data_IF_495542406473
#
_entry.id   IF_495542406473
#
_cell.length_a   1.000
_cell.length_b   1.000
_cell.length_c   1.000
_cell.angle_alpha   90.00
_cell.angle_beta   90.00
_cell.angle_gamma   90.00
#
_symmetry.space_group_name_H-M   'P 1'
#
loop_
_entity.id
_entity.type
_entity.pdbx_description
1 polymer ?
#
# COMPACT_ATOMS: atom_id res chain seq x y z
N UNK A 1 -18.84 -3.86 5.41
CA UNK A 1 -17.28 -4.40 5.35
C UNK A 1 -17.38 -5.63 4.24
N UNK A 2 -16.08 -5.48 3.54
CA UNK A 2 -15.84 -6.12 2.24
C UNK A 2 -16.96 -7.49 1.93
N UNK A 3 -17.19 -8.90 2.87
CA UNK A 3 -17.91 -9.79 3.03
C UNK A 3 -19.88 -9.01 2.97
N UNK A 4 -20.25 -7.79 2.94
CA UNK A 4 -21.86 -7.67 2.64
C UNK A 4 -21.13 -7.12 1.17
N UNK A 5 -20.70 -7.04 0.32
CA UNK A 5 -20.77 -6.84 -1.06
C UNK A 5 -20.72 -8.19 -1.71
N UNK A 6 -21.41 -8.04 -2.82
CA UNK A 6 -21.38 -9.70 -3.78
C UNK A 6 -20.19 -9.65 -5.01
N UNK A 7 -19.04 -10.00 -4.05
CA UNK A 7 -17.46 -10.59 -4.17
C UNK A 7 -17.42 -12.11 -3.44
N UNK A 8 -16.54 -12.55 -3.87
CA UNK A 8 -15.65 -13.95 -3.63
C UNK A 8 -14.18 -13.02 -2.81
N UNK A 9 -14.41 -13.09 -1.80
CA UNK A 9 -12.88 -12.64 -0.92
C UNK A 9 -12.35 -13.86 -0.44
N UNK A 10 -11.08 -14.01 -1.03
CA UNK A 10 -9.83 -14.33 -0.56
C UNK A 10 -8.67 -14.26 0.40
N UNK A 11 -8.19 -14.64 1.55
CA UNK A 11 -6.86 -14.15 1.93
C UNK A 11 -6.16 -15.59 1.68
N UNK A 12 -4.81 -15.51 1.60
CA UNK A 12 -3.50 -15.98 1.45
C UNK A 12 -2.56 -15.72 2.74
N UNK A 13 -1.79 -17.03 3.21
CA UNK A 13 -1.16 -16.89 4.32
C UNK A 13 0.26 -17.48 3.28
N UNK A 14 1.39 -16.55 3.13
CA UNK A 14 2.85 -17.23 2.52
C UNK A 14 3.59 -16.98 3.37
N UNK A 15 5.06 -17.80 3.48
CA UNK A 15 6.21 -18.00 4.48
C UNK A 15 6.72 -16.27 4.62
N UNK A 16 6.76 -15.94 5.72
CA UNK A 16 7.76 -14.79 5.93
C UNK A 16 9.21 -14.83 6.41
N UNK A 17 9.51 -13.59 6.96
CA UNK A 17 11.10 -13.60 7.15
C UNK A 17 12.19 -14.78 6.58
N UNK A 18 13.09 -14.89 7.46
CA UNK A 18 13.72 -15.96 7.00
C UNK A 18 13.25 -17.11 6.20
N UNK A 19 12.53 -17.95 6.45
CA UNK A 19 11.54 -18.97 5.95
C UNK A 19 11.15 -19.11 4.48
N UNK A 20 10.81 -17.17 4.38
CA UNK A 20 10.03 -17.01 2.98
C UNK A 20 11.19 -16.00 2.05
N UNK A 21 12.36 -15.77 2.50
CA UNK A 21 13.23 -14.71 2.14
C UNK A 21 14.66 -15.19 2.16
N UNK A 22 15.24 -15.88 2.69
CA UNK A 22 16.53 -16.50 2.90
C UNK A 22 17.05 -16.84 1.15
N UNK A 23 18.03 -16.35 1.02
CA UNK A 23 18.73 -16.89 -0.04
C UNK A 23 20.01 -17.14 -0.03
N UNK A 24 20.61 -18.26 -0.73
CA UNK A 24 22.04 -18.68 -0.75
C UNK A 24 22.90 -17.89 -1.91
N UNK A 25 22.00 -17.40 -2.77
CA UNK A 25 22.48 -16.75 -4.43
C UNK A 25 23.18 -18.46 -4.85
N UNK A 26 22.44 -18.99 -4.90
CA UNK A 26 22.68 -20.25 -5.53
C UNK A 26 21.09 -21.10 -6.43
N UNK A 27 21.17 -21.76 -6.74
CA UNK A 27 20.12 -22.53 -7.72
C UNK A 27 19.29 -23.51 -6.19
N UNK A 28 19.89 -24.00 -5.44
CA UNK A 28 19.17 -24.96 -4.02
C UNK A 28 18.56 -23.95 -3.06
N UNK A 29 18.74 -22.85 -3.31
CA UNK A 29 18.05 -21.71 -2.46
C UNK A 29 17.97 -20.37 -3.15
N UNK A 30 17.43 -20.53 -4.15
CA UNK A 30 17.60 -18.93 -4.83
C UNK A 30 16.81 -17.78 -4.24
N UNK A 31 15.98 -17.84 -3.23
CA UNK A 31 15.25 -17.13 -2.15
C UNK A 31 13.57 -17.01 -2.71
N UNK A 32 13.00 -16.00 -2.78
CA UNK A 32 11.54 -15.44 -2.74
C UNK A 32 10.51 -16.52 -2.73
N UNK A 33 10.69 -17.57 -1.83
CA UNK A 33 9.94 -18.56 -1.39
C UNK A 33 8.70 -17.84 -1.15
N UNK A 34 8.48 -17.06 -0.63
CA UNK A 34 7.14 -16.62 -0.09
C UNK A 34 6.34 -15.62 -1.25
N UNK A 35 6.75 -15.19 -2.20
CA UNK A 35 6.41 -14.69 -3.27
C UNK A 35 6.10 -16.14 -4.43
N UNK A 36 6.47 -16.86 -3.87
CA UNK A 36 6.17 -18.18 -4.99
C UNK A 36 4.98 -18.57 -4.40
N UNK A 37 4.87 -18.72 -3.03
CA UNK A 37 4.13 -19.16 -2.04
C UNK A 37 2.99 -18.46 -2.76
N UNK A 38 2.46 -17.18 -2.61
CA UNK A 38 1.69 -16.13 -3.36
C UNK A 38 1.10 -16.94 -4.69
N UNK A 39 1.95 -17.04 -6.01
CA UNK A 39 1.91 -17.67 -6.94
C UNK A 39 1.38 -18.93 -6.80
N UNK A 40 1.40 -19.79 -6.10
CA UNK A 40 0.66 -20.61 -5.95
C UNK A 40 -0.56 -20.72 -5.50
N UNK A 41 -0.78 -19.55 -4.61
CA UNK A 41 -2.32 -19.41 -3.78
C UNK A 41 -3.30 -18.68 -5.28
N UNK A 42 -2.42 -17.94 -6.01
CA UNK A 42 -2.82 -17.49 -7.11
C UNK A 42 -3.32 -18.05 -8.22
N UNK A 43 -2.10 -19.39 -8.53
CA UNK A 43 -2.72 -20.32 -8.95
C UNK A 43 -3.77 -21.23 -9.10
N UNK A 44 -3.82 -21.33 -7.54
CA UNK A 44 -5.07 -22.00 -7.13
C UNK A 44 -6.06 -21.23 -7.21
N UNK A 45 -6.51 -19.88 -6.58
CA UNK A 45 -7.66 -19.03 -7.24
C UNK A 45 -8.04 -19.02 -8.78
N UNK A 46 -6.99 -19.20 -9.80
CA UNK A 46 -7.77 -19.55 -10.94
C UNK A 46 -8.25 -20.62 -11.58
N UNK A 47 -7.38 -22.10 -10.71
CA UNK A 47 -7.96 -22.87 -11.28
C UNK A 47 -9.23 -23.34 -10.15
N UNK A 48 -9.72 -22.95 -9.11
CA UNK A 48 -11.54 -23.20 -7.97
C UNK A 48 -11.72 -22.78 -7.88
N UNK A 49 -11.65 -21.18 -8.10
CA UNK A 49 -12.86 -19.92 -7.44
C UNK A 49 -13.88 -20.24 -8.08
N UNK A 50 -14.55 -20.43 -9.08
CA UNK A 50 -15.58 -20.83 -9.32
C UNK A 50 -15.83 -22.08 -8.56
N UNK A 51 -15.32 -22.76 -8.17
CA UNK A 51 -16.48 -24.12 -6.90
C UNK A 51 -17.06 -22.88 -6.09
N UNK A 52 -16.71 -22.11 -5.98
CA UNK A 52 -17.10 -20.76 -4.73
C UNK A 52 -17.82 -19.77 -4.93
N UNK A 53 -18.12 -19.77 -6.09
CA UNK A 53 -18.98 -18.79 -6.75
C UNK A 53 -18.34 -17.97 -7.32
N UNK A 54 -16.87 -17.71 -7.37
CA UNK A 54 -15.79 -16.68 -8.31
C UNK A 54 -16.04 -16.69 -9.47
N UNK A 55 -15.53 -15.72 -10.20
CA UNK A 55 -15.14 -15.12 -11.22
C UNK A 55 -13.78 -15.51 -12.11
N UNK A 56 -12.62 -16.83 -12.06
CA UNK A 56 -11.42 -16.74 -12.03
C UNK A 56 -10.90 -15.58 -13.51
N UNK A 57 -12.04 -15.06 -14.60
CA UNK A 57 -11.58 -14.33 -15.62
C UNK A 57 -11.56 -12.78 -14.75
N UNK A 58 -11.97 -12.69 -13.58
CA UNK A 58 -12.22 -11.03 -12.72
C UNK A 58 -11.91 -11.35 -11.30
N UNK A 59 -10.18 -11.80 -11.81
CA UNK A 59 -9.89 -11.56 -10.15
C UNK A 59 -8.72 -10.52 -9.97
N UNK A 60 -9.09 -9.44 -8.63
CA UNK A 60 -8.98 -8.14 -8.48
C UNK A 60 -7.82 -8.41 -7.46
N UNK A 61 -6.24 -8.42 -7.46
CA UNK A 61 -5.47 -8.38 -6.47
C UNK A 61 -5.13 -7.31 -5.85
N UNK A 62 -5.41 -7.42 -4.52
CA UNK A 62 -5.28 -6.02 -3.28
C UNK A 62 -4.55 -6.45 -2.35
N UNK A 63 -3.45 -5.22 -1.93
CA UNK A 63 -2.63 -5.42 -0.59
C UNK A 63 -2.31 -4.14 0.05
N UNK A 64 -1.58 -4.18 1.24
CA UNK A 64 -1.52 -2.65 1.89
C UNK A 64 -0.17 -3.23 2.29
N UNK A 65 0.76 -2.23 2.45
CA UNK A 65 2.05 -2.19 2.61
C UNK A 65 3.13 -2.97 2.04
N UNK A 66 3.54 -4.35 2.51
CA UNK A 66 4.46 -5.25 2.10
C UNK A 66 3.48 -6.35 1.38
N UNK A 67 2.08 -6.15 1.23
CA UNK A 67 0.73 -6.68 0.89
C UNK A 67 0.76 -5.80 -0.82
N UNK A 68 0.98 -4.70 -0.81
CA UNK A 68 0.99 -3.89 -1.56
C UNK A 68 2.13 -4.00 -2.47
N UNK A 69 3.38 -3.91 -1.79
CA UNK A 69 4.57 -4.50 -3.09
C UNK A 69 4.43 -5.91 -3.71
N UNK A 70 4.01 -6.64 -2.93
CA UNK A 70 3.62 -8.02 -3.36
C UNK A 70 3.10 -7.76 -4.88
N UNK A 71 1.64 -7.35 -4.99
CA UNK A 71 1.04 -7.10 -5.72
C UNK A 71 1.57 -6.15 -7.10
N UNK A 72 2.87 -5.46 -6.38
CA UNK A 72 3.50 -4.78 -7.85
C UNK A 72 4.45 -5.84 -8.29
N UNK A 73 4.68 -6.30 -7.46
CA UNK A 73 5.70 -7.85 -8.13
C UNK A 73 5.28 -9.00 -8.96
N UNK A 74 3.88 -9.04 -8.42
CA UNK A 74 3.01 -9.91 -9.46
C UNK A 74 2.40 -9.25 -10.63
N UNK A 75 2.51 -8.04 -10.58
CA UNK A 75 2.46 -7.17 -11.85
C UNK A 75 3.66 -7.16 -13.04
N UNK A 76 4.55 -7.10 -12.12
CA UNK A 76 6.09 -7.83 -13.07
C UNK A 76 6.42 -8.55 -13.42
N UNK A 77 6.17 -9.81 -12.56
CA UNK A 77 7.08 -11.20 -12.52
C UNK A 77 6.16 -11.82 -13.91
N UNK A 78 6.60 -12.37 -14.40
CA UNK A 78 6.27 -13.32 -15.75
C UNK A 78 5.56 -14.43 -15.23
N UNK A 79 5.91 -15.18 -13.92
CA UNK A 79 5.36 -16.00 -13.45
C UNK A 79 4.20 -15.80 -12.70
N UNK A 80 3.34 -14.53 -12.78
CA UNK A 80 2.22 -13.94 -12.44
C UNK A 80 1.08 -13.82 -13.98
N UNK A 81 1.59 -13.79 -14.90
CA UNK A 81 0.86 -12.93 -16.14
C UNK A 81 0.69 -14.07 -16.77
N UNK A 82 1.24 -15.03 -17.09
CA UNK A 82 0.40 -16.43 -17.73
C UNK A 82 1.72 -17.58 -17.24
N UNK A 83 0.96 -18.82 -16.76
CA UNK A 83 2.47 -19.25 -16.19
C UNK A 83 3.06 -20.40 -17.31
N UNK A 84 4.14 -19.30 -17.54
CA UNK A 84 5.38 -19.91 -18.12
C UNK A 84 7.04 -19.74 -17.37
N UNK A 85 7.67 -20.37 -17.11
CA UNK A 85 9.27 -19.96 -16.62
C UNK A 85 9.80 -19.94 -17.98
N UNK A 86 10.65 -18.85 -17.78
CA UNK A 86 12.02 -18.67 -18.55
C UNK A 86 13.25 -18.19 -17.59
N UNK A 87 14.10 -19.29 -17.31
CA UNK A 87 14.75 -18.72 -16.30
C UNK A 87 16.10 -18.05 -17.07
N UNK A 88 16.08 -17.90 -18.50
CA UNK A 88 17.53 -17.93 -19.27
C UNK A 88 17.37 -16.23 -19.61
N UNK A 89 16.07 -15.76 -19.40
CA UNK A 89 16.48 -14.46 -19.71
C UNK A 89 16.69 -13.35 -18.62
N UNK A 90 16.57 -13.69 -17.42
CA UNK A 90 17.15 -12.80 -15.85
C UNK A 90 18.49 -13.61 -15.86
N UNK A 91 19.33 -14.06 -16.35
CA UNK A 91 21.03 -15.11 -16.24
C UNK A 91 21.23 -13.93 -16.75
N UNK A 92 20.68 -13.18 -18.15
CA UNK A 92 21.66 -12.76 -19.32
C UNK A 92 21.97 -11.17 -18.78
N UNK A 93 21.34 -10.58 -17.72
CA UNK A 93 21.77 -8.95 -17.37
C UNK A 93 21.23 -9.15 -15.75
N UNK A 94 22.18 -9.69 -14.58
CA UNK A 94 21.94 -9.23 -13.26
C UNK A 94 21.52 -7.79 -13.16
N UNK A 95 21.87 -6.97 -13.91
CA UNK A 95 21.63 -5.35 -13.61
C UNK A 95 20.14 -4.69 -12.74
N UNK A 96 19.75 -6.18 -13.66
CA UNK A 96 18.34 -5.67 -13.58
C UNK A 96 17.29 -5.70 -12.13
N UNK A 97 18.77 -6.50 -11.10
CA UNK A 97 18.43 -6.79 -9.65
C UNK A 97 18.79 -5.94 -8.71
N UNK A 98 19.74 -5.02 -9.80
CA UNK A 98 20.55 -3.81 -8.29
C UNK A 98 19.61 -2.59 -8.58
N UNK A 99 19.06 -1.99 -7.30
CA UNK A 99 18.26 -0.96 -7.28
C UNK A 99 18.86 0.55 -7.46
N UNK A 100 18.74 0.99 -8.67
CA UNK A 100 19.85 2.49 -8.79
C UNK A 100 19.91 3.08 -7.62
N UNK A 101 19.24 3.32 -6.51
CA UNK A 101 18.68 3.81 -5.76
C UNK A 101 20.12 3.55 -4.77
N UNK A 102 21.04 2.74 -4.48
CA UNK A 102 21.62 2.42 -3.45
C UNK A 102 23.31 2.42 -3.80
N UNK A 103 23.90 3.66 -4.97
CA UNK A 103 24.62 4.47 -4.79
C UNK A 103 25.75 4.66 -3.49
N UNK A 104 25.81 4.04 -2.52
CA UNK A 104 26.61 4.24 -1.41
C UNK A 104 28.14 3.98 -1.86
N UNK A 105 28.87 5.43 -1.80
CA UNK A 105 30.15 5.67 -0.94
C UNK A 105 30.02 5.80 0.28
N UNK A 106 30.34 5.34 1.32
CA UNK A 106 30.10 5.69 2.50
C UNK A 106 31.11 6.19 2.70
N UNK A 107 31.17 7.91 3.17
CA UNK A 107 31.69 8.39 3.54
C UNK A 107 30.82 9.07 5.05
N UNK A 108 31.01 8.96 6.35
CA UNK A 108 30.27 9.35 7.06
C UNK A 108 30.51 10.91 7.32
N UNK A 109 31.39 11.70 6.32
CA UNK A 109 31.53 13.15 6.92
C UNK A 109 30.29 13.76 6.19
N UNK A 110 29.96 13.33 4.89
CA UNK A 110 29.33 13.45 3.52
C UNK A 110 27.69 12.86 4.06
N UNK A 111 27.37 11.82 4.76
CA UNK A 111 26.36 11.73 5.39
C UNK A 111 25.60 12.51 6.46
N UNK A 112 26.84 12.61 7.44
CA UNK A 112 26.47 13.86 8.63
C UNK A 112 25.87 15.45 7.89
N UNK A 113 26.95 15.71 6.69
CA UNK A 113 25.88 16.85 6.36
C UNK A 113 24.95 16.46 5.49
N UNK A 114 24.63 15.78 4.60
CA UNK A 114 22.98 15.75 4.27
C UNK A 114 22.34 15.56 4.99
N UNK A 115 22.61 14.66 5.91
CA UNK A 115 21.43 14.58 7.38
C UNK A 115 21.09 15.42 7.83
N UNK A 116 21.98 16.94 7.98
CA UNK A 116 21.44 18.08 8.28
C UNK A 116 20.97 19.16 7.44
N UNK A 117 21.31 19.17 6.12
CA UNK A 117 20.69 19.75 5.38
C UNK A 117 19.14 19.11 5.04
N UNK A 118 19.21 17.69 5.34
CA UNK A 118 17.63 17.14 5.12
C UNK A 118 16.81 17.51 6.59
N UNK A 119 17.33 17.82 7.49
CA UNK A 119 16.53 18.15 8.79
C UNK A 119 16.42 19.62 8.47
N UNK A 120 16.88 20.09 8.39
CA UNK A 120 16.81 22.14 7.91
C UNK A 120 15.95 21.98 6.46
N UNK A 121 15.57 21.46 6.06
CA UNK A 121 14.54 21.19 4.91
C UNK A 121 13.16 20.86 5.48
N UNK A 122 12.95 19.82 5.85
CA UNK A 122 11.75 19.40 6.41
C UNK A 122 11.21 19.98 8.03
N UNK A 123 12.19 20.40 8.86
CA UNK A 123 12.17 21.22 9.86
C UNK A 123 12.54 22.71 10.03
N UNK A 124 13.24 22.94 9.60
CA UNK A 124 13.73 24.01 9.66
C UNK A 124 14.75 24.56 11.10
N UNK A 125 15.07 23.18 11.35
CA UNK A 125 15.39 23.06 12.96
C UNK A 125 17.54 22.43 12.93
N UNK A 126 17.96 22.61 13.75
CA UNK A 126 19.20 21.74 13.69
C UNK A 126 19.39 20.62 14.34
N UNK A 127 17.80 20.53 15.28
CA UNK A 127 17.76 19.47 16.11
C UNK A 127 16.36 18.84 16.41
N UNK A 128 16.09 17.79 16.46
CA UNK A 128 14.23 17.09 16.63
C UNK A 128 13.94 17.63 18.51
N UNK A 129 12.90 17.84 18.43
CA UNK A 129 11.62 17.75 19.66
C UNK A 129 10.75 17.30 19.44
N UNK A 130 9.78 16.89 20.11
CA UNK A 130 8.66 16.71 20.70
C UNK A 130 7.52 17.32 19.49
N UNK A 131 8.12 18.71 19.48
CA UNK A 131 6.87 19.72 18.86
C UNK A 131 7.10 19.77 17.02
N UNK A 132 8.59 19.07 17.11
CA UNK A 132 8.87 19.09 15.32
C UNK A 132 8.96 17.45 15.19
N UNK A 133 8.37 16.58 15.89
CA UNK A 133 7.94 15.12 15.36
C UNK A 133 6.77 15.20 14.12
N UNK A 134 5.74 16.11 14.38
CA UNK A 134 4.69 16.16 12.68
C UNK A 134 5.75 15.96 11.31
N UNK A 135 6.68 17.22 11.06
CA UNK A 135 7.61 17.61 10.26
C UNK A 135 8.59 16.58 9.82
N UNK A 136 9.14 15.58 10.80
CA UNK A 136 9.91 14.41 11.08
C UNK A 136 8.76 13.19 10.22
N UNK A 137 7.50 12.97 10.19
CA UNK A 137 6.61 12.27 10.13
C UNK A 137 6.20 12.63 8.73
N UNK A 138 6.37 14.22 8.49
CA UNK A 138 6.48 14.06 6.81
C UNK A 138 8.03 13.87 5.97
N UNK A 139 9.06 13.68 6.68
CA UNK A 139 9.90 13.17 5.90
C UNK A 139 9.92 11.94 5.71
N UNK A 140 9.47 11.03 6.73
CA UNK A 140 9.63 9.44 7.20
C UNK A 140 8.56 9.07 6.00
N UNK A 141 7.03 10.01 5.56
CA UNK A 141 6.18 9.56 4.66
C UNK A 141 6.75 9.58 3.42
N UNK A 142 7.58 10.70 2.58
CA UNK A 142 8.25 10.68 1.58
C UNK A 142 9.12 9.35 1.57
N UNK A 143 10.23 9.25 2.39
CA UNK A 143 11.41 8.54 2.14
C UNK A 143 10.85 6.54 2.53
N UNK A 144 10.07 6.31 3.09
CA UNK A 144 9.24 5.33 3.08
C UNK A 144 8.28 4.91 1.96
N UNK A 145 7.45 5.71 1.92
CA UNK A 145 6.51 5.12 1.13
C UNK A 145 6.68 6.45 -0.25
N UNK A 146 6.27 7.74 -0.40
CA UNK A 146 5.54 9.08 -1.12
C UNK A 146 6.40 8.69 -2.18
N UNK A 147 8.04 8.79 -2.45
CA UNK A 147 8.75 8.86 -3.01
C UNK A 147 8.58 7.63 -3.84
N UNK A 148 8.50 6.12 -3.75
CA UNK A 148 8.42 4.90 -4.49
C UNK A 148 6.87 5.13 -4.90
N UNK A 149 5.88 5.33 -4.13
CA UNK A 149 4.64 5.38 -4.55
C UNK A 149 4.36 6.13 -5.88
N UNK A 150 4.84 7.78 -6.16
CA UNK A 150 5.04 8.46 -7.06
C UNK A 150 6.18 7.60 -8.25
N UNK A 151 7.18 7.35 -8.05
CA UNK A 151 7.87 6.22 -8.98
C UNK A 151 6.80 5.63 -9.84
N UNK A 152 6.70 4.47 -8.84
CA UNK A 152 5.39 3.48 -9.54
C UNK A 152 4.31 4.19 -9.81
N UNK A 153 3.58 5.07 -9.70
CA UNK A 153 2.48 6.02 -9.76
C UNK A 153 3.18 6.25 -11.87
N UNK A 154 3.86 6.86 -11.86
CA UNK A 154 4.93 7.49 -13.10
C UNK A 154 4.92 6.62 -13.79
N UNK A 155 5.43 5.67 -13.86
CA UNK A 155 6.10 3.69 -14.50
C UNK A 155 3.96 3.90 -14.55
N UNK A 156 3.04 3.24 -13.77
CA UNK A 156 1.88 2.96 -14.34
C UNK A 156 1.27 3.94 -15.32
N UNK A 157 0.91 5.36 -14.85
CA UNK A 157 0.96 6.22 -16.38
C UNK A 157 1.40 6.36 -17.82
N UNK A 158 2.92 5.94 -17.51
CA UNK A 158 3.71 5.88 -18.43
C UNK A 158 3.54 4.82 -19.60
N UNK A 159 3.96 3.25 -18.81
CA UNK A 159 3.70 2.22 -19.83
C UNK A 159 2.05 1.13 -19.43
N UNK A 160 1.24 1.56 -19.22
CA UNK A 160 -0.18 0.63 -18.88
C UNK A 160 -1.07 1.52 -19.85
N UNK A 161 -1.94 0.55 -20.39
CA UNK A 161 -3.16 1.46 -21.37
C UNK A 161 -4.20 1.15 -20.44
N UNK A 162 -4.82 0.93 -19.36
CA UNK A 162 -5.78 0.74 -18.58
C UNK A 162 -5.40 2.37 -17.63
N UNK A 163 -6.82 2.83 -17.51
CA UNK A 163 -7.11 3.78 -16.65
C UNK A 163 -6.45 3.57 -15.13
N UNK A 164 -5.33 4.18 -14.69
CA UNK A 164 -4.74 4.53 -13.24
C UNK A 164 -5.87 5.47 -12.57
N UNK A 165 -5.98 4.78 -11.37
CA UNK A 165 -6.64 5.49 -10.13
C UNK A 165 -6.10 6.01 -8.99
N UNK A 166 -5.47 7.33 -8.61
CA UNK A 166 -4.81 7.42 -7.55
C UNK A 166 -5.79 7.69 -6.10
N UNK A 167 -5.70 8.02 -5.10
CA UNK A 167 -6.25 8.27 -4.26
C UNK A 167 -4.99 8.97 -2.86
N UNK A 168 -5.58 9.62 -1.86
CA UNK A 168 -5.24 9.74 -1.15
C UNK A 168 -6.12 9.65 0.92
N UNK A 169 -5.76 8.70 1.33
CA UNK A 169 -6.60 8.66 2.38
C UNK A 169 -6.24 9.56 3.26
N UNK A 170 -7.37 10.16 4.08
CA UNK A 170 -6.75 11.42 5.20
C UNK A 170 -8.12 11.22 6.17
N UNK A 171 -9.02 10.78 5.90
CA UNK A 171 -9.60 10.43 6.89
C UNK A 171 -9.41 9.48 8.60
N UNK A 172 -9.45 10.29 9.88
CA UNK A 172 -9.29 10.01 11.12
C UNK A 172 -10.03 9.51 11.74
N UNK A 173 -10.08 8.19 12.56
CA UNK A 173 -11.24 7.86 13.12
C UNK A 173 -10.83 7.07 14.22
N UNK A 174 -11.49 7.38 15.48
CA UNK A 174 -11.27 6.79 16.87
C UNK A 174 -11.08 5.50 16.86
N UNK A 175 -11.42 4.53 15.73
CA UNK A 175 -11.18 2.65 15.39
C UNK A 175 -9.89 2.20 14.98
N UNK A 176 -9.19 3.81 14.05
CA UNK A 176 -8.07 3.90 13.37
C UNK A 176 -6.84 2.57 14.19
N UNK A 177 -5.84 2.17 13.52
CA UNK A 177 -4.38 1.48 14.37
C UNK A 177 -4.18 2.29 15.03
N UNK A 178 -3.28 3.69 14.62
CA UNK A 178 -2.38 4.77 15.20
C UNK A 178 -3.43 4.95 16.41
N UNK A 179 -4.49 5.30 16.67
CA UNK A 179 -5.48 5.30 17.59
C UNK A 179 -4.84 4.17 19.04
N UNK A 180 -4.70 3.38 18.71
CA UNK A 180 -4.68 1.99 19.46
C UNK A 180 -2.83 2.04 19.80
N UNK A 181 -2.22 2.36 18.67
CA UNK A 181 -0.53 1.70 18.41
C UNK A 181 0.08 2.40 19.18
N UNK A 182 -0.20 4.33 19.01
CA UNK A 182 0.18 5.32 19.93
C UNK A 182 0.59 5.56 20.84
N UNK A 183 -0.64 5.52 21.85
CA UNK A 183 -0.61 4.56 23.29
C UNK A 183 0.17 3.58 23.41
N UNK A 184 0.01 2.59 22.95
CA UNK A 184 1.49 1.47 23.43
C UNK A 184 2.40 1.63 23.41
N UNK A 185 3.11 2.48 22.12
CA UNK A 185 4.35 3.05 22.02
C UNK A 185 5.13 4.07 22.73
N UNK A 186 4.01 5.04 23.22
CA UNK A 186 4.83 6.09 23.48
C UNK A 186 3.45 7.09 24.39
N UNK A 187 3.29 6.37 25.71
CA UNK A 187 1.86 6.89 26.28
C UNK A 187 1.56 8.12 26.63
N UNK A 188 3.01 8.93 27.28
CA UNK A 188 2.88 10.06 27.76
C UNK A 188 3.23 11.20 26.88
N UNK A 189 3.31 10.56 25.01
CA UNK A 189 2.79 11.84 23.67
C UNK A 189 2.05 11.38 23.32
N UNK A 190 1.52 9.71 23.28
CA UNK A 190 0.08 9.77 21.87
C UNK A 190 -1.03 11.04 21.97
N UNK A 191 -1.64 11.50 22.91
CA UNK A 191 -2.64 12.29 22.79
C UNK A 191 -1.81 13.54 22.14
N UNK A 192 -1.00 13.86 21.72
CA UNK A 192 -0.29 15.20 21.33
C UNK A 192 -0.52 14.34 19.51
N UNK A 193 -0.24 13.63 19.31
CA UNK A 193 -0.39 12.73 18.01
C UNK A 193 -1.40 12.34 17.41
N UNK A 194 -2.24 11.83 18.33
CA UNK A 194 -3.66 11.10 17.92
C UNK A 194 -4.83 12.44 17.54
N UNK A 195 -4.85 11.77 15.80
CA UNK A 195 -6.31 12.05 15.00
C UNK A 195 -5.41 13.59 14.14
N UNK A 196 -4.16 13.94 14.27
CA UNK A 196 -3.60 14.84 13.34
C UNK A 196 -3.46 13.97 12.10
N UNK A 197 -3.93 13.15 11.54
CA UNK A 197 -3.33 12.48 10.14
C UNK A 197 -4.02 10.98 10.54
N UNK A 198 -4.16 10.85 9.12
CA UNK A 198 -4.29 9.21 9.29
C UNK A 198 -3.22 8.90 9.00
N UNK A 199 -2.71 7.43 9.54
CA UNK A 199 -1.48 6.68 9.81
C UNK A 199 -1.05 5.59 8.67
N UNK A 200 -0.12 4.98 8.51
CA UNK A 200 -0.13 3.73 7.88
C UNK A 200 -0.97 2.51 7.97
N UNK A 201 -1.79 2.04 7.18
CA UNK A 201 -3.04 1.04 7.32
C UNK A 201 -4.06 1.71 8.34
N UNK A 202 -4.54 2.69 8.83
CA UNK A 202 -5.55 2.96 8.87
C UNK A 202 -6.81 3.13 8.22
N UNK A 203 -6.30 2.91 7.21
CA UNK A 203 -7.52 2.46 6.50
C UNK A 203 -8.23 1.16 6.42
N UNK A 204 -7.70 0.15 7.07
CA UNK A 204 -7.97 -1.43 6.81
C UNK A 204 -9.16 -1.60 7.61
N UNK A 205 -9.54 -0.38 8.79
CA UNK A 205 -10.16 -1.00 10.03
C UNK A 205 -11.60 -0.40 9.30
N UNK A 206 -11.38 0.27 7.92
CA UNK A 206 -12.96 0.53 7.56
C UNK A 206 -13.39 -0.41 6.69
N UNK A 207 -12.56 -1.51 5.74
CA UNK A 207 -12.83 -2.25 4.88
C UNK A 207 -12.39 -3.97 5.61
N UNK A 208 -11.99 -3.76 6.65
CA UNK A 208 -11.93 -5.37 6.83
C UNK A 208 -12.29 -5.32 8.69
N UNK A 209 -13.34 -6.51 8.84
CA UNK A 209 -13.52 -6.46 10.54
C UNK A 209 -12.73 -7.38 11.15
N UNK A 210 -11.58 -6.27 12.27
CA UNK A 210 -11.02 -6.89 12.77
C UNK A 210 -11.14 -8.06 13.69
N UNK A 211 -10.15 -9.15 14.53
CA UNK A 211 -10.14 -9.90 14.95
C UNK A 211 -8.75 -10.18 15.60
N UNK A 212 -8.44 -8.94 16.43
CA UNK A 212 -7.25 -9.06 17.04
C UNK A 212 -7.45 -8.43 18.83
N UNK A 213 -7.19 -9.80 18.98
CA UNK A 213 -7.66 -9.64 20.77
C UNK A 213 -7.07 -8.58 21.35
N UNK A 214 -6.65 -8.08 21.75
CA UNK A 214 -6.15 -6.86 22.25
C UNK A 214 -6.24 -5.38 21.80
N UNK A 215 -7.01 -5.86 20.77
CA UNK A 215 -7.40 -4.10 20.34
C UNK A 215 -8.82 -4.04 20.82
N UNK A 216 -9.23 -2.69 21.66
CA UNK A 216 -10.29 -2.49 21.99
C UNK A 216 -11.07 -2.45 20.96
N UNK A 217 -12.37 -3.28 21.39
CA UNK A 217 -13.86 -3.09 20.20
C UNK A 217 -14.22 -1.54 20.66
N UNK A 218 -14.09 -0.50 19.63
CA UNK A 218 -14.62 0.65 19.49
C UNK A 218 -15.93 0.94 18.14
N UNK A 219 -16.82 0.63 18.65
CA UNK A 219 -18.38 0.95 17.36
C UNK A 219 -18.33 1.58 16.10
N UNK A 220 -18.75 1.69 15.48
CA UNK A 220 -18.65 3.01 14.01
C UNK A 220 -20.05 3.84 14.19
N UNK A 221 -19.11 5.28 14.50
CA UNK A 221 -19.95 6.43 14.32
C UNK A 221 -20.75 6.28 12.88
N UNK A 222 -21.63 6.94 12.93
CA UNK A 222 -22.84 7.45 11.39
C UNK A 222 -21.63 8.05 10.88
N UNK A 223 -20.51 9.22 10.52
CA UNK A 223 -19.53 9.16 9.97
C UNK A 223 -18.82 8.12 9.32
N UNK A 224 -18.19 7.16 10.60
CA UNK A 224 -17.39 5.78 9.77
C UNK A 224 -18.75 5.12 9.07
N UNK A 225 -19.44 4.90 9.42
CA UNK A 225 -20.66 4.07 8.63
C UNK A 225 -20.79 4.36 6.95
N UNK A 226 -20.13 6.08 7.35
CA UNK A 226 -20.81 6.66 6.02
C UNK A 226 -19.19 6.55 4.78
N UNK A 227 -18.07 6.51 5.69
CA UNK A 227 -16.77 6.51 4.90
C UNK A 227 -16.82 4.64 4.74
N UNK A 228 -16.95 4.05 5.38
CA UNK A 228 -16.45 2.31 5.50
C UNK A 228 -17.82 2.41 4.26
N UNK A 229 -18.96 2.97 3.94
CA UNK A 229 -19.56 2.09 3.14
C UNK A 229 -19.43 2.57 1.78
N UNK A 230 -19.04 4.18 1.58
CA UNK A 230 -17.54 4.66 0.34
C UNK A 230 -16.50 3.92 0.14
N UNK A 231 -15.80 3.21 0.79
CA UNK A 231 -14.79 2.40 0.50
C UNK A 231 -14.69 1.30 -0.26
N UNK A 232 -16.18 0.25 0.58
CA UNK A 232 -16.50 -0.87 0.64
C UNK A 232 -17.08 -0.67 -1.35
N UNK A 233 -17.87 -0.04 -1.68
CA UNK A 233 -18.40 0.56 -2.98
C UNK A 233 -17.27 0.92 -4.00
N UNK A 234 -16.21 1.61 -3.20
CA UNK A 234 -15.58 2.58 -4.54
C UNK A 234 -14.28 0.93 -5.08
N UNK A 235 -13.75 -0.02 -3.93
CA UNK A 235 -13.22 -1.10 -3.89
C UNK A 235 -13.72 -1.90 -5.08
N UNK A 236 -15.12 -2.76 -4.20
CA UNK A 236 -15.76 -3.60 -5.36
C UNK A 236 -16.36 -2.89 -6.44
N UNK A 237 -16.81 -1.94 -6.25
CA UNK A 237 -16.97 -1.50 -7.70
C UNK A 237 -15.59 -1.60 -8.91
N UNK A 238 -14.73 -0.95 -8.39
CA UNK A 238 -13.56 -1.35 -9.04
C UNK A 238 -13.01 -2.64 -9.19
N UNK A 239 -13.23 -3.37 -8.23
CA UNK A 239 -13.09 -5.05 -8.90
C UNK A 239 -14.02 -5.24 -9.75
N UNK A 240 -15.08 -5.52 -9.67
CA UNK A 240 -16.41 -5.53 -11.00
C UNK A 240 -15.59 -5.39 -12.03
N UNK A 241 -15.14 -3.93 -12.30
CA UNK A 241 -15.80 -3.33 -13.51
C UNK A 241 -14.50 -2.37 -14.14
N UNK A 242 -13.51 -2.60 -13.21
CA UNK A 242 -12.10 -1.74 -13.82
C UNK A 242 -12.55 0.11 -13.17
N UNK A 243 -13.43 0.33 -12.40
CA UNK A 243 -13.27 1.74 -12.28
C UNK A 243 -14.57 1.90 -11.21
N UNK A 244 -13.83 2.44 -10.23
CA UNK A 244 -14.40 2.82 -8.69
C UNK A 244 -15.09 3.33 -8.67
N UNK A 245 -15.81 4.26 -9.33
CA UNK A 245 -17.02 5.36 -9.21
C UNK A 245 -18.32 4.59 -9.33
N UNK A 246 -19.02 5.00 -8.26
CA UNK A 246 -20.52 4.35 -7.82
C UNK A 246 -21.89 5.28 -7.49
N UNK A 247 -22.64 5.42 -7.91
CA UNK A 247 -23.88 6.00 -7.47
C UNK A 247 -23.47 6.74 -5.70
N UNK A 248 -23.41 6.37 -5.05
CA UNK A 248 -22.24 6.80 -3.44
C UNK A 248 -21.33 7.57 -3.56
N UNK A 249 -20.71 7.71 -4.48
CA UNK A 249 -19.16 8.62 -4.94
C UNK A 249 -20.18 10.37 -5.12
N UNK A 250 -19.90 11.05 -4.26
CA UNK A 250 -20.56 12.42 -4.75
C UNK A 250 -19.72 13.52 -5.85
N UNK A 251 -18.64 12.68 -5.82
CA UNK A 251 -17.39 13.43 -6.97
C UNK A 251 -16.92 11.91 -7.46
N UNK A 252 -17.14 12.34 -8.76
CA UNK A 252 -16.07 11.47 -9.72
C UNK A 252 -14.85 10.97 -9.46
N UNK A 253 -14.48 10.31 -9.48
CA UNK A 253 -13.15 9.63 -9.39
C UNK A 253 -12.41 9.55 -10.45
N UNK A 254 -11.75 10.77 -11.01
CA UNK A 254 -11.21 10.55 -12.41
C UNK A 254 -9.85 9.72 -12.44
N UNK A 255 -10.18 9.27 -13.39
CA UNK A 255 -8.55 8.47 -13.63
C UNK A 255 -7.32 9.69 -13.69
N UNK A 256 -6.43 9.44 -13.32
CA UNK A 256 -4.92 10.07 -13.02
C UNK A 256 -4.08 9.87 -14.19
N UNK A 257 -3.68 11.45 -15.02
CA UNK A 257 -3.04 11.55 -15.90
C UNK A 257 -1.72 12.27 -15.66
N UNK A 258 -0.45 11.63 -16.82
CA UNK A 258 1.22 12.00 -16.36
C UNK A 258 1.32 13.54 -16.50
N UNK A 259 0.73 14.19 -17.37
CA UNK A 259 0.69 15.58 -17.92
C UNK A 259 -0.40 16.84 -16.48
N UNK A 260 -1.72 16.30 -16.08
CA UNK A 260 -2.53 16.69 -15.39
C UNK A 260 -2.67 15.70 -13.80
N UNK A 261 -1.70 15.59 -12.72
CA UNK A 261 -2.00 14.38 -12.24
C UNK A 261 -3.03 14.96 -11.18
N UNK A 262 -3.97 13.83 -10.57
CA UNK A 262 -5.36 13.98 -9.91
C UNK A 262 -5.13 12.96 -9.18
N UNK A 263 -5.69 13.02 -7.80
CA UNK A 263 -6.40 12.10 -7.21
C UNK A 263 -7.43 12.46 -6.78
N UNK A 264 -7.82 11.42 -5.41
CA UNK A 264 -9.21 11.32 -4.71
C UNK A 264 -8.98 11.37 -3.15
N UNK A 265 -9.02 12.53 -2.76
CA UNK A 265 -8.58 12.84 -1.28
C UNK A 265 -10.09 12.23 -0.46
N UNK A 266 -9.61 10.96 0.29
CA UNK A 266 -10.14 10.70 1.30
C UNK A 266 -10.47 10.85 2.80
N UNK A 267 -11.08 11.81 2.67
CA UNK A 267 -11.45 12.25 3.96
C UNK A 267 -12.67 12.53 4.26
N UNK A 268 -13.14 12.95 5.13
CA UNK A 268 -14.73 13.30 5.87
C UNK A 268 -15.29 13.64 4.32
N UNK A 269 -15.12 14.52 3.81
CA UNK A 269 -15.53 14.94 2.51
C UNK A 269 -14.53 14.46 1.37
N UNK A 270 -15.40 13.77 0.11
CA UNK A 270 -14.25 12.85 -0.46
C UNK A 270 -14.03 14.08 -1.57
N UNK A 271 -12.89 14.02 -2.21
CA UNK A 271 -12.63 15.27 -3.34
C UNK A 271 -11.64 15.25 -4.66
N UNK A 272 -11.77 15.37 -5.69
CA UNK A 272 -10.56 15.11 -6.03
C UNK A 272 -9.82 16.12 -6.34
N UNK A 273 -8.43 15.92 -6.48
CA UNK A 273 -7.65 17.33 -6.00
C UNK A 273 -6.37 17.40 -7.01
N UNK A 274 -6.48 18.52 -7.40
CA UNK A 274 -4.87 18.28 -8.15
C UNK A 274 -3.74 17.67 -7.68
N UNK A 275 -2.82 16.84 -8.32
CA UNK A 275 -1.31 16.77 -8.01
C UNK A 275 -0.34 17.60 -8.35
N UNK A 276 0.54 17.54 -7.42
CA UNK A 276 1.41 18.67 -7.52
C UNK A 276 2.50 18.38 -8.30
#
# INVERSE_FOLDING_TARGET
FLIEEDIVYVTINYRCGVLGFLSLENDKLPGNLGLKDQVLALQWVQNHIESFGGDPNNVTLFGESAGGASVHYHMLSPLSKEGTVHCDQVNSDLSLMVPDDLAITADRNEECRLGKEILQFYINSESLSWDTVPQYLDLLTDVEFAIAQENSRRNLLKYQTCPVFSYQFTYCSPRSLSYFTLPMGTPHKAAQFIGLGASHGDELVHLFKTNMPEMPFTPPTEEDQIVMRKLLKAWTGFAKTGNPNCEDLASSWVPDDINNPCYLEMGSVWQCVKGV
#
